data_IF_695521577720
#
_entry.id   IF_695521577720
#
_cell.length_a   1.000
_cell.length_b   1.000
_cell.length_c   1.000
_cell.angle_alpha   90.00
_cell.angle_beta   90.00
_cell.angle_gamma   90.00
#
_symmetry.space_group_name_H-M   'P 1'
#
loop_
_entity.id
_entity.type
_entity.pdbx_description
1 polymer ?
#
# COMPACT_ATOMS: atom_id res chain seq x y z
N UNK A 1 4.73 -5.37 19.91
CA UNK A 1 5.86 -6.11 18.64
C UNK A 1 5.01 -6.09 17.37
N UNK A 2 6.76 -5.08 16.40
CA UNK A 2 6.29 -4.47 15.55
C UNK A 2 6.75 -5.08 14.27
N UNK A 3 5.39 -5.60 13.86
CA UNK A 3 5.58 -6.80 12.81
C UNK A 3 6.06 -6.34 11.35
N UNK A 4 7.28 -6.78 11.16
CA UNK A 4 8.19 -6.22 10.18
C UNK A 4 7.91 -6.72 8.74
N UNK A 5 6.73 -6.88 8.48
CA UNK A 5 6.48 -7.82 7.15
C UNK A 5 6.29 -7.06 6.53
N UNK A 6 7.59 -7.22 5.16
CA UNK A 6 7.67 -6.87 3.88
C UNK A 6 6.41 -7.08 2.90
N UNK A 7 5.66 -6.14 2.81
CA UNK A 7 4.47 -6.16 1.76
C UNK A 7 5.06 -5.54 0.57
N UNK A 8 4.48 -6.60 -0.15
CA UNK A 8 4.15 -6.37 -1.52
C UNK A 8 3.08 -5.95 -2.23
N UNK A 9 2.63 -4.69 -3.01
CA UNK A 9 2.02 -4.08 -3.95
C UNK A 9 0.35 -4.86 -3.57
N UNK A 10 0.71 -6.21 -3.32
CA UNK A 10 -0.12 -7.08 -3.55
C UNK A 10 -1.28 -7.62 -1.81
N UNK A 11 -0.48 -7.65 -1.03
CA UNK A 11 -0.45 -7.37 -0.01
C UNK A 11 -0.69 -5.38 1.04
N UNK A 12 -0.13 -4.62 0.07
CA UNK A 12 -0.78 -3.37 0.23
C UNK A 12 -1.93 -3.04 0.12
N UNK A 13 -2.31 -3.42 -1.25
CA UNK A 13 -3.55 -3.34 -1.75
C UNK A 13 -4.55 -4.26 -0.72
N UNK A 14 -4.72 -5.47 -0.32
CA UNK A 14 -5.31 -6.06 0.37
C UNK A 14 -5.46 -5.68 1.97
N UNK A 15 -4.35 -5.02 2.41
CA UNK A 15 -4.07 -4.35 3.75
C UNK A 15 -5.25 -3.04 3.68
N UNK A 16 -5.15 -2.09 2.08
CA UNK A 16 -5.87 -0.90 2.93
C UNK A 16 -7.64 -1.67 2.06
N UNK A 17 -7.81 -2.24 1.63
CA UNK A 17 -8.76 -2.82 0.78
C UNK A 17 -9.21 -1.81 -0.68
N UNK A 18 -8.45 -2.06 -1.04
CA UNK A 18 -7.63 -1.07 -2.58
C UNK A 18 -7.26 -2.44 -3.60
N UNK A 19 -7.62 -1.73 -5.22
CA UNK A 19 -6.92 -2.95 -6.07
C UNK A 19 -5.37 -2.48 -5.70
N UNK A 20 -4.47 -3.60 -6.61
CA UNK A 20 -3.20 -3.54 -6.58
C UNK A 20 -2.87 -2.47 -7.98
N UNK A 21 -3.60 -1.93 -8.78
CA UNK A 21 -3.55 -0.69 -9.65
C UNK A 21 -3.90 0.85 -9.02
N UNK A 22 -4.46 0.65 -7.91
CA UNK A 22 -4.59 2.08 -7.07
C UNK A 22 -3.44 1.98 -6.41
N UNK A 23 -2.76 1.12 -5.84
CA UNK A 23 -1.25 1.36 -5.22
C UNK A 23 -0.37 1.69 -6.05
N UNK A 24 -0.53 0.91 -7.46
CA UNK A 24 0.43 1.47 -8.54
C UNK A 24 0.28 2.95 -9.18
N UNK A 25 -0.66 3.32 -9.19
CA UNK A 25 -1.54 4.74 -9.22
C UNK A 25 -0.53 5.59 -8.47
N UNK A 26 -1.12 5.47 -7.07
CA UNK A 26 -0.21 6.42 -6.05
C UNK A 26 1.27 6.46 -6.11
N UNK A 27 1.72 5.04 -5.96
CA UNK A 27 3.26 5.17 -6.95
C UNK A 27 3.85 6.30 -7.85
N UNK A 28 3.30 6.30 -8.82
CA UNK A 28 3.11 7.12 -9.97
C UNK A 28 2.77 8.45 -10.02
N UNK A 29 1.93 8.90 -8.83
CA UNK A 29 1.36 9.69 -8.15
C UNK A 29 2.40 10.38 -7.11
N UNK A 30 3.44 9.59 -6.60
CA UNK A 30 4.57 10.26 -5.75
C UNK A 30 3.49 10.18 -4.15
N UNK A 31 2.45 9.46 -4.78
CA UNK A 31 1.40 9.42 -3.22
C UNK A 31 2.13 8.80 -2.09
N UNK A 32 2.39 7.05 -2.78
CA UNK A 32 3.11 5.85 -2.03
C UNK A 32 4.20 6.80 -1.47
N UNK A 33 4.97 6.20 -0.25
CA UNK A 33 5.95 5.93 0.52
C UNK A 33 6.89 5.17 -0.37
N UNK A 34 8.57 6.12 -0.51
CA UNK A 34 9.70 5.44 -0.80
C UNK A 34 9.19 3.64 -0.23
N UNK A 35 10.29 2.80 -1.33
CA UNK A 35 9.91 0.93 -1.05
C UNK A 35 10.94 0.88 -0.24
N UNK A 36 10.92 0.47 0.82
CA UNK A 36 11.98 0.04 2.37
C UNK A 36 13.39 -1.09 1.71
N UNK A 37 12.13 -1.60 0.72
CA UNK A 37 13.31 -2.87 0.23
C UNK A 37 13.06 -3.12 -1.12
N UNK A 38 14.08 -3.22 -2.13
CA UNK A 38 13.85 -3.84 -3.57
C UNK A 38 14.09 -4.93 -3.46
N UNK A 39 13.73 -5.78 -3.68
CA UNK A 39 14.17 -7.50 -3.97
C UNK A 39 13.96 -8.65 -5.49
N UNK A 40 15.05 -8.62 -5.91
CA UNK A 40 14.77 -9.30 -7.50
C UNK A 40 14.22 -7.99 -8.18
N UNK A 41 14.24 -6.87 -8.20
CA UNK A 41 13.54 -5.99 -8.92
C UNK A 41 12.06 -5.29 -8.80
N UNK A 42 11.63 -6.16 -8.16
CA UNK A 42 10.21 -5.45 -6.92
C UNK A 42 10.78 -4.98 -5.58
N UNK A 43 9.79 -3.84 -5.52
CA UNK A 43 9.63 -2.76 -4.76
C UNK A 43 8.81 -3.75 -3.31
N UNK A 44 9.25 -3.40 -2.54
CA UNK A 44 8.99 -4.02 -0.90
C UNK A 44 8.60 -2.60 0.48
N UNK A 45 7.64 -2.51 0.63
CA UNK A 45 7.32 -1.96 1.99
C UNK A 45 6.91 -2.37 2.93
N UNK A 46 7.41 -2.03 4.25
CA UNK A 46 7.52 -2.43 5.89
C UNK A 46 5.30 -1.98 6.01
N UNK A 47 5.09 -3.29 6.28
CA UNK A 47 3.85 -2.90 7.20
C UNK A 47 3.25 -1.66 8.31
N UNK A 48 4.90 -1.44 8.94
CA UNK A 48 4.82 -0.40 9.75
C UNK A 48 4.88 1.07 8.69
N UNK A 49 5.60 1.22 7.77
CA UNK A 49 5.20 2.27 6.80
C UNK A 49 4.14 2.76 6.04
N UNK A 50 3.82 1.70 5.68
CA UNK A 50 1.96 1.30 5.29
C UNK A 50 1.00 1.79 6.33
N UNK A 51 0.97 1.09 7.17
CA UNK A 51 -0.08 1.88 8.58
C UNK A 51 0.23 3.39 8.55
N UNK A 52 1.65 3.85 9.07
CA UNK A 52 2.08 5.27 9.24
C UNK A 52 1.37 5.98 8.10
N UNK A 53 1.53 5.76 6.70
CA UNK A 53 0.85 6.42 6.06
C UNK A 53 -0.51 6.36 5.86
N UNK A 54 -0.99 4.89 5.86
CA UNK A 54 -2.56 4.85 5.76
C UNK A 54 -3.17 5.95 7.20
N UNK A 55 -2.53 5.90 8.44
CA UNK A 55 -3.45 7.06 9.64
C UNK A 55 -3.34 8.02 9.36
N UNK A 56 -2.31 8.58 8.60
CA UNK A 56 -1.70 9.84 8.11
C UNK A 56 -2.53 10.38 6.63
N UNK A 57 -3.40 9.57 6.42
CA UNK A 57 -4.26 10.09 4.46
C UNK A 57 -4.97 10.85 5.28
N UNK A 58 -4.93 11.90 4.23
CA UNK A 58 -6.66 12.31 4.48
C UNK A 58 -7.71 12.02 2.64
N UNK A 59 -8.60 11.28 3.22
CA UNK A 59 -9.38 10.61 2.72
C UNK A 59 -9.55 9.56 1.95
N UNK A 60 -10.49 8.36 2.25
CA UNK A 60 -11.65 8.05 1.70
C UNK A 60 -11.69 6.98 1.82
N UNK A 61 -13.04 7.03 2.40
CA UNK A 61 -13.93 5.86 3.23
C UNK A 61 -13.87 4.53 2.00
N UNK A 62 -14.19 3.00 2.28
CA UNK A 62 -13.74 2.13 1.32
C UNK A 62 -15.33 2.19 0.84
N UNK A 63 -15.10 2.82 -0.53
CA UNK A 63 -16.80 2.89 -1.36
C UNK A 63 -16.08 1.17 -2.29
N UNK A 64 -16.60 0.16 -1.27
CA UNK A 64 -16.91 -0.91 -1.84
C UNK A 64 -17.78 -0.87 -3.29
N UNK A 65 -16.99 -1.40 -4.31
CA UNK A 65 -18.04 -1.01 -5.43
C UNK A 65 -17.73 -2.92 -5.82
N UNK A 66 -18.99 -3.66 -6.20
CA UNK A 66 -18.50 -4.72 -6.60
C UNK A 66 -19.11 -4.66 -7.93
N UNK A 67 -18.03 -5.07 -9.03
CA UNK A 67 -18.68 -4.98 -10.28
C UNK A 67 -19.06 -6.38 -10.55
N UNK A 68 -20.07 -6.34 -10.77
CA UNK A 68 -21.28 -7.78 -11.17
C UNK A 68 -20.34 -7.78 -13.10
#
# INVERSE_FOLDING_TARGET
MTDRRLWSYKEIAAHIGVQTDTVRSYRKHGLLPAPDLTEGGRPYWFADTIRGWVARRPGRSPRNTPRG
#
